data_IF_554814024144
#
_entry.id   IF_554814024144
#
_cell.length_a   1.000
_cell.length_b   1.000
_cell.length_c   1.000
_cell.angle_alpha   90.00
_cell.angle_beta   90.00
_cell.angle_gamma   90.00
#
_symmetry.space_group_name_H-M   'P 1'
#
loop_
_entity.id
_entity.type
_entity.pdbx_description
1 polymer ?
#
# COMPACT_ATOMS: atom_id res chain seq x y z
N UNK A 1 -14.61 -10.06 43.13
CA UNK A 1 -13.91 -9.72 42.16
C UNK A 1 -14.16 -10.61 40.89
N UNK A 2 -14.80 -9.87 40.24
CA UNK A 2 -15.58 -9.93 38.47
C UNK A 2 -14.74 -10.57 37.57
N UNK A 3 -15.02 -11.98 37.42
CA UNK A 3 -14.48 -12.53 36.62
C UNK A 3 -14.99 -12.30 35.00
N UNK A 4 -14.78 -11.70 33.95
CA UNK A 4 -15.26 -11.67 32.64
C UNK A 4 -15.04 -12.89 31.76
N UNK A 5 -16.33 -13.33 32.10
CA UNK A 5 -16.11 -14.71 30.77
C UNK A 5 -16.04 -14.35 29.41
N UNK A 6 -14.68 -14.23 28.72
CA UNK A 6 -14.71 -14.32 26.87
C UNK A 6 -14.99 -15.15 26.35
N UNK A 7 -16.46 -14.75 25.99
CA UNK A 7 -17.03 -16.07 25.32
C UNK A 7 -16.35 -16.05 24.17
N UNK A 8 -16.18 -17.99 23.77
CA UNK A 8 -15.34 -17.88 22.45
C UNK A 8 -16.77 -17.80 21.57
N UNK A 9 -15.82 -16.83 20.40
CA UNK A 9 -17.21 -16.62 19.10
C UNK A 9 -17.12 -17.93 18.63
N UNK A 10 -18.80 -17.69 17.88
CA UNK A 10 -19.88 -18.90 16.90
C UNK A 10 -18.72 -18.86 16.00
N UNK A 11 -18.83 -20.10 15.18
CA UNK A 11 -18.56 -20.48 13.34
C UNK A 11 -18.72 -19.16 12.91
N UNK A 12 -19.72 -18.58 13.32
CA UNK A 12 -20.48 -17.74 11.75
C UNK A 12 -19.99 -16.14 12.34
N UNK A 13 -19.98 -15.98 13.79
CA UNK A 13 -19.58 -14.63 14.38
C UNK A 13 -17.74 -14.32 14.05
N UNK A 14 -17.25 -15.50 13.54
CA UNK A 14 -15.52 -15.52 13.43
C UNK A 14 -15.76 -15.56 12.01
N UNK A 15 -16.68 -15.66 10.84
CA UNK A 15 -16.90 -16.44 9.58
C UNK A 15 -17.32 -14.54 8.97
N UNK A 16 -17.88 -13.64 10.10
CA UNK A 16 -18.61 -12.56 9.82
C UNK A 16 -17.28 -11.12 10.23
N UNK A 17 -16.89 -11.74 11.68
CA UNK A 17 -15.51 -10.82 11.86
C UNK A 17 -14.19 -11.26 10.54
N UNK A 18 -14.56 -12.41 9.92
CA UNK A 18 -13.24 -12.71 8.91
C UNK A 18 -14.14 -11.62 7.45
N UNK A 19 -14.95 -11.44 6.89
CA UNK A 19 -15.25 -11.31 5.98
C UNK A 19 -15.66 -9.74 5.93
N UNK A 20 -15.76 -9.51 7.11
CA UNK A 20 -16.17 -7.86 7.47
C UNK A 20 -14.62 -7.19 7.86
N UNK A 21 -13.16 -8.45 8.09
CA UNK A 21 -12.16 -7.58 8.13
C UNK A 21 -11.97 -7.73 6.73
N UNK A 22 -12.08 -8.39 5.97
CA UNK A 22 -11.67 -8.41 4.27
C UNK A 22 -12.42 -7.31 3.61
N UNK A 23 -13.78 -6.54 4.08
CA UNK A 23 -13.85 -5.57 3.60
C UNK A 23 -13.57 -4.26 4.07
N UNK A 24 -12.66 -4.06 4.98
CA UNK A 24 -11.88 -2.71 5.59
C UNK A 24 -11.67 -1.87 4.85
N UNK A 25 -11.04 -1.81 3.67
CA UNK A 25 -10.69 -1.47 2.67
C UNK A 25 -10.88 -2.14 1.21
N UNK A 26 -11.00 -1.21 -0.03
CA UNK A 26 -10.82 -2.53 -1.22
C UNK A 26 -8.87 -1.96 -1.49
N UNK A 27 -8.53 -3.70 -2.07
CA UNK A 27 -7.40 -3.32 -2.77
C UNK A 27 -6.97 -1.99 -3.73
N UNK A 28 -8.15 -1.46 -4.71
CA UNK A 28 -8.23 -0.82 -5.66
C UNK A 28 -7.87 0.56 -4.67
N UNK A 29 -8.71 0.87 -3.48
CA UNK A 29 -8.44 2.03 -2.60
C UNK A 29 -6.98 2.22 -1.99
N UNK A 30 -6.48 1.22 -1.13
CA UNK A 30 -4.95 0.71 -0.58
C UNK A 30 -4.13 1.12 -1.93
N UNK A 31 -4.24 0.80 -3.04
CA UNK A 31 -3.38 1.18 -4.25
C UNK A 31 -3.34 2.66 -4.64
N UNK A 32 -4.77 2.95 -4.66
CA UNK A 32 -4.32 4.74 -5.32
C UNK A 32 -4.19 5.35 -3.83
N UNK A 33 -4.34 5.23 -3.02
CA UNK A 33 -3.70 5.71 -1.66
C UNK A 33 -2.00 5.67 -1.76
N UNK A 34 -1.30 4.35 -2.23
CA UNK A 34 -0.10 4.24 -2.18
C UNK A 34 0.81 4.64 -3.70
N UNK A 35 -0.06 4.92 -4.25
CA UNK A 35 -0.01 6.05 -5.97
C UNK A 35 0.22 7.42 -5.29
N UNK A 36 -0.97 7.74 -4.26
CA UNK A 36 -0.79 9.47 -4.07
C UNK A 36 0.37 9.58 -3.01
N UNK A 37 0.83 8.76 -1.87
CA UNK A 37 1.75 9.06 -0.94
C UNK A 37 3.15 8.71 -2.03
N UNK A 38 3.55 7.88 -2.77
CA UNK A 38 4.43 7.90 -3.88
C UNK A 38 4.75 9.12 -4.34
N UNK A 39 3.76 9.85 -5.26
CA UNK A 39 3.96 10.85 -5.96
C UNK A 39 4.08 11.84 -4.97
N UNK A 40 3.78 11.81 -3.90
CA UNK A 40 4.05 13.23 -2.66
C UNK A 40 5.71 12.92 -2.47
N UNK A 41 6.35 11.87 -2.15
CA UNK A 41 7.69 11.16 -2.05
C UNK A 41 8.48 11.70 -3.53
N UNK A 42 8.11 11.01 -4.56
CA UNK A 42 8.87 11.71 -5.75
C UNK A 42 8.86 13.23 -6.37
N UNK A 43 8.05 14.29 -5.88
CA UNK A 43 7.96 15.34 -5.52
C UNK A 43 8.85 15.98 -4.28
N UNK A 44 8.83 15.66 -3.47
CA UNK A 44 9.73 15.96 -2.08
C UNK A 44 11.41 15.20 -2.91
N UNK A 45 11.45 14.04 -2.99
CA UNK A 45 13.02 14.04 -3.56
C UNK A 45 13.05 14.02 -4.95
N UNK A 46 12.65 15.14 -5.53
CA UNK A 46 12.76 15.77 -6.75
C UNK A 46 14.70 16.00 -7.17
N UNK A 47 15.25 16.26 -6.52
CA UNK A 47 16.80 16.85 -6.66
C UNK A 47 17.25 15.15 -6.73
N UNK A 48 17.00 14.28 -6.26
CA UNK A 48 17.52 12.94 -6.16
C UNK A 48 17.09 12.30 -6.75
N UNK A 49 16.08 12.01 -7.44
CA UNK A 49 15.04 11.55 -8.77
C UNK A 49 15.77 12.47 -10.29
N UNK A 50 16.11 13.52 -10.23
CA UNK A 50 16.90 14.52 -11.32
C UNK A 50 18.19 13.67 -11.24
N UNK A 51 19.30 13.68 -10.55
CA UNK A 51 20.64 12.78 -10.46
C UNK A 51 20.16 11.31 -10.68
N UNK A 52 19.33 11.05 -10.49
CA UNK A 52 19.70 9.38 -11.11
C UNK A 52 18.62 9.26 -12.48
N UNK A 53 17.77 9.74 -12.83
CA UNK A 53 17.38 10.09 -14.18
C UNK A 53 18.63 10.91 -14.88
N UNK A 54 19.38 11.84 -14.41
CA UNK A 54 20.62 12.26 -15.63
C UNK A 54 21.95 10.91 -15.84
N UNK A 55 21.99 10.17 -14.60
CA UNK A 55 22.92 9.43 -14.96
C UNK A 55 21.99 8.19 -15.85
N UNK A 56 21.09 7.74 -15.64
CA UNK A 56 20.24 6.88 -16.65
C UNK A 56 20.00 7.31 -17.58
N UNK A 57 19.90 8.27 -18.07
CA UNK A 57 20.47 8.97 -19.70
C UNK A 57 21.67 8.86 -19.74
N UNK A 58 22.77 9.26 -19.73
CA UNK A 58 24.02 8.96 -19.91
C UNK A 58 24.86 7.60 -19.78
N UNK A 59 23.78 6.70 -18.76
CA UNK A 59 24.40 5.18 -18.95
C UNK A 59 23.81 3.96 -19.63
N UNK A 60 22.43 4.92 -19.92
CA UNK A 60 20.94 4.32 -21.14
C UNK A 60 20.99 3.48 -21.83
N UNK A 61 22.28 4.79 -22.88
CA UNK A 61 22.29 4.30 -24.29
C UNK A 61 23.03 3.28 -24.73
N UNK A 62 22.53 1.98 -24.74
CA UNK A 62 23.16 0.86 -25.36
C UNK A 62 23.35 -0.32 -24.71
N UNK A 63 22.98 -0.20 -23.19
CA UNK A 63 23.04 -1.42 -22.62
C UNK A 63 21.96 -1.24 -20.97
N UNK A 64 21.13 -1.23 -21.23
CA UNK A 64 20.20 -0.73 -20.29
C UNK A 64 20.48 -1.32 -18.59
N UNK A 65 21.37 -2.53 -19.00
CA UNK A 65 21.53 -2.81 -17.62
C UNK A 65 22.58 -2.80 -16.61
N UNK A 66 23.29 -1.96 -17.54
CA UNK A 66 24.55 -1.01 -17.02
C UNK A 66 24.21 0.23 -16.31
N UNK A 67 22.96 0.58 -16.16
CA UNK A 67 22.50 1.66 -15.34
C UNK A 67 22.35 1.08 -13.88
N UNK A 68 21.88 0.53 -13.47
CA UNK A 68 21.74 -0.81 -11.83
C UNK A 68 23.34 -0.61 -11.65
N UNK A 69 24.36 -0.76 -12.29
CA UNK A 69 25.75 -0.98 -11.69
C UNK A 69 26.62 0.65 -11.72
N UNK A 70 25.88 1.46 -12.66
CA UNK A 70 26.47 2.50 -12.73
C UNK A 70 26.25 3.49 -12.02
N UNK A 71 24.80 3.81 -11.75
CA UNK A 71 23.52 4.54 -11.19
C UNK A 71 23.38 3.80 -10.17
N UNK A 72 24.22 3.16 -9.07
CA UNK A 72 23.89 2.57 -8.08
C UNK A 72 24.07 3.43 -6.63
N UNK A 73 24.66 4.44 -6.94
CA UNK A 73 24.98 5.41 -5.47
C UNK A 73 23.44 6.15 -6.08
N UNK A 74 23.23 6.61 -6.97
CA UNK A 74 22.18 7.62 -6.84
C UNK A 74 20.79 6.99 -6.70
N UNK A 75 20.74 5.81 -7.33
CA UNK A 75 19.45 5.01 -6.56
C UNK A 75 19.71 4.70 -5.43
N UNK A 76 20.75 4.59 -4.60
CA UNK A 76 20.66 4.29 -3.18
C UNK A 76 20.17 5.16 -2.70
N UNK A 77 20.76 6.71 -2.74
CA UNK A 77 20.26 8.05 -2.22
C UNK A 77 18.71 8.81 -2.59
N UNK A 78 18.53 8.43 -3.91
CA UNK A 78 16.85 8.24 -4.04
C UNK A 78 15.97 7.12 -3.12
N UNK A 79 16.07 5.88 -2.92
CA UNK A 79 15.80 5.14 -2.28
C UNK A 79 15.61 5.30 -0.57
N UNK A 80 16.99 6.05 0.06
CA UNK A 80 16.69 6.38 1.10
C UNK A 80 15.76 7.87 1.65
N UNK A 81 15.79 8.61 0.48
CA UNK A 81 14.90 9.55 0.31
C UNK A 81 13.43 9.25 -0.04
N UNK A 82 13.27 8.02 -0.26
CA UNK A 82 11.45 7.41 -0.63
C UNK A 82 10.91 7.00 0.41
N UNK A 83 12.28 6.49 1.26
CA UNK A 83 11.66 5.27 2.40
C UNK A 83 11.23 5.98 3.20
N UNK A 84 12.12 7.55 3.89
CA UNK A 84 11.68 8.50 4.55
C UNK A 84 9.63 9.27 4.53
N UNK A 85 9.54 9.02 3.25
CA UNK A 85 8.42 9.59 3.07
C UNK A 85 7.31 8.33 2.68
N UNK A 86 7.72 6.73 2.20
CA UNK A 86 7.09 6.04 2.27
C UNK A 86 6.65 5.03 2.98
N UNK A 87 7.26 5.06 4.27
CA UNK A 87 7.46 4.46 5.58
C UNK A 87 6.01 3.83 5.97
N UNK A 88 5.80 2.49 6.39
CA UNK A 88 4.32 2.11 7.15
C UNK A 88 3.43 2.90 7.99
N UNK A 89 4.36 3.79 8.56
CA UNK A 89 3.66 4.75 9.66
C UNK A 89 2.77 6.04 8.29
N UNK A 90 3.74 6.72 7.71
CA UNK A 90 3.19 7.65 6.61
C UNK A 90 1.94 6.90 5.96
N UNK A 91 2.11 5.91 5.64
CA UNK A 91 1.02 4.82 5.10
C UNK A 91 -0.10 4.65 5.78
N UNK A 92 0.06 4.93 7.12
CA UNK A 92 -1.30 4.51 8.28
C UNK A 92 -1.91 5.74 8.68
N UNK A 93 -1.25 6.70 8.71
CA UNK A 93 -1.15 8.28 8.95
C UNK A 93 -2.13 8.79 7.67
N UNK A 94 -2.14 8.06 6.39
CA UNK A 94 -2.56 8.82 5.18
C UNK A 94 -4.16 8.24 5.33
N UNK A 95 -3.78 6.58 5.47
CA UNK A 95 -4.85 5.87 5.88
C UNK A 95 -6.45 6.23 6.50
N UNK A 96 -5.60 6.60 8.20
CA UNK A 96 -6.01 7.30 9.05
C UNK A 96 -6.77 8.70 8.56
N UNK A 97 -6.63 9.46 8.08
CA UNK A 97 -6.37 10.80 7.72
C UNK A 97 -7.92 10.66 6.29
N UNK A 98 -7.93 9.41 5.73
CA UNK A 98 -8.81 8.99 4.01
C UNK A 98 -9.90 8.54 4.29
N UNK A 99 -9.90 7.72 5.53
CA UNK A 99 -11.22 6.63 6.25
C UNK A 99 -12.30 7.33 5.77
N UNK A 100 -12.53 8.38 6.32
CA UNK A 100 -13.80 9.33 6.24
C UNK A 100 -14.15 9.37 4.46
N UNK A 101 -13.51 9.50 3.69
CA UNK A 101 -13.67 10.35 1.92
C UNK A 101 -13.82 8.75 0.91
N UNK A 102 -13.27 7.52 1.82
CA UNK A 102 -13.30 7.01 0.34
C UNK A 102 -14.63 5.39 1.03
N UNK A 103 -15.40 5.38 -0.35
CA UNK A 103 -16.64 4.32 -0.30
C UNK A 103 -15.73 3.12 0.13
N UNK A 104 -15.74 2.16 0.80
CA UNK A 104 -15.56 1.27 1.39
C UNK A 104 -16.93 0.47 0.03
N UNK A 105 -16.43 -0.17 -1.17
CA UNK A 105 -17.01 -1.03 -1.90
C UNK A 105 -17.01 -1.96 -1.55
N UNK A 106 -18.31 -2.36 -1.10
CA UNK A 106 -18.34 -3.54 -0.28
C UNK A 106 -19.56 -4.10 -1.07
N UNK A 107 -18.48 -5.22 -2.30
CA UNK A 107 -18.85 -6.20 -3.53
C UNK A 107 -20.01 -7.26 -2.73
N UNK A 108 -21.27 -6.53 -2.64
CA UNK A 108 -21.92 -7.89 -2.32
C UNK A 108 -21.55 -8.80 -3.71
N UNK A 109 -21.56 -10.36 -2.95
CA UNK A 109 -21.34 -11.33 -3.67
C UNK A 109 -22.62 -12.06 -3.44
N UNK A 110 -23.01 -12.11 -4.39
CA UNK A 110 -24.91 -12.81 -4.46
C UNK A 110 -24.52 -14.51 -3.98
N UNK A 111 -25.09 -14.92 -2.73
CA UNK A 111 -25.11 -15.79 -1.81
C UNK A 111 -25.54 -16.79 -3.37
N UNK A 112 -24.92 -17.72 -4.11
CA UNK A 112 -25.24 -18.84 -4.52
C UNK A 112 -25.85 -20.12 -3.95
N UNK A 113 -27.24 -20.27 -3.93
CA UNK A 113 -28.09 -21.21 -3.13
C UNK A 113 -27.32 -22.54 -4.23
N UNK A 114 -26.02 -22.62 -3.68
CA UNK A 114 -25.72 -24.35 -4.05
C UNK A 114 -25.42 -25.56 -2.75
N UNK A 115 -26.67 -25.14 -1.87
CA UNK A 115 -26.79 -26.50 -0.74
C UNK A 115 -28.00 -26.90 -0.81
N UNK A 116 -29.14 -27.09 -1.81
CA UNK A 116 -30.33 -28.08 -1.81
C UNK A 116 -30.33 -29.14 -3.05
N UNK A 117 -29.49 -29.92 -2.43
CA UNK A 117 -30.11 -31.28 -2.39
C UNK A 117 -29.40 -31.89 -2.16
#
# INVERSE_FOLDING_TARGET
>A
MSTEVQATPTVDEAKTEWRSGRLQWSNQAEHKLKQELNATALAKCRDRTSAFHECSKEHGYGHMLMVVFKCREQNHALNECLHEYTSKEALEALKAAKVSDIPVVIKEVPRKKYFEQ
#
